data_IF_072817903284
#
_entry.id   IF_072817903284
#
_cell.length_a   1.000
_cell.length_b   1.000
_cell.length_c   1.000
_cell.angle_alpha   90.00
_cell.angle_beta   90.00
_cell.angle_gamma   90.00
#
_symmetry.space_group_name_H-M   'P 1'
#
loop_
_entity.id
_entity.type
_entity.pdbx_description
1 polymer ?
#
# COMPACT_ATOMS: atom_id res chain seq x y z
N UNK A 1 -35.20 11.12 40.69
CA UNK A 1 -36.40 10.81 39.72
C UNK A 1 -35.11 10.63 38.61
N UNK A 2 -34.99 9.39 37.87
CA UNK A 2 -34.42 8.99 37.17
C UNK A 2 -35.65 8.81 35.98
N UNK A 3 -35.62 9.32 35.00
CA UNK A 3 -36.33 9.44 33.66
C UNK A 3 -36.06 7.83 33.15
N UNK A 4 -36.60 6.95 33.09
CA UNK A 4 -37.25 5.33 32.43
C UNK A 4 -37.39 6.13 30.87
N UNK A 5 -35.93 5.84 30.16
CA UNK A 5 -36.00 6.02 28.68
C UNK A 5 -36.87 5.10 28.13
N UNK A 6 -37.93 5.56 27.79
CA UNK A 6 -39.30 4.59 27.00
C UNK A 6 -38.44 3.94 25.99
N UNK A 7 -37.61 2.71 26.03
CA UNK A 7 -37.90 1.77 25.28
C UNK A 7 -38.96 1.99 23.89
N UNK A 8 -38.42 1.95 23.19
CA UNK A 8 -39.37 1.72 21.70
C UNK A 8 -39.83 0.65 21.02
N UNK A 9 -40.53 -0.08 21.01
CA UNK A 9 -41.03 -1.64 20.89
C UNK A 9 -40.40 -2.29 19.48
N UNK A 10 -40.05 -1.12 18.19
CA UNK A 10 -39.43 -1.19 17.37
C UNK A 10 -37.68 -1.15 16.93
N UNK A 11 -37.32 -0.92 18.23
CA UNK A 11 -36.07 -0.89 18.56
C UNK A 11 -35.27 -2.02 19.31
N UNK A 12 -34.43 -2.48 18.42
CA UNK A 12 -33.32 -3.19 19.29
C UNK A 12 -32.43 -3.06 19.33
N UNK A 13 -31.44 -2.71 20.79
CA UNK A 13 -30.18 -2.28 21.05
C UNK A 13 -29.36 -3.16 21.01
N UNK A 14 -28.41 -3.57 19.99
CA UNK A 14 -27.30 -4.42 20.07
C UNK A 14 -26.16 -4.10 20.22
N UNK A 15 -25.02 -4.69 21.37
CA UNK A 15 -23.91 -4.13 21.61
C UNK A 15 -23.18 -5.06 21.05
N UNK A 16 -22.09 -5.45 20.06
CA UNK A 16 -21.24 -6.28 19.52
C UNK A 16 -19.91 -5.87 20.31
N UNK A 17 -19.05 -6.81 20.56
CA UNK A 17 -17.41 -6.76 20.93
C UNK A 17 -16.75 -7.11 19.76
N UNK A 18 -16.01 -6.20 19.27
CA UNK A 18 -14.96 -7.18 17.70
C UNK A 18 -13.78 -6.53 18.37
N UNK A 19 -12.85 -7.83 18.56
CA UNK A 19 -11.08 -7.87 18.34
C UNK A 19 -10.95 -7.18 17.13
N UNK A 20 -9.98 -6.24 17.21
CA UNK A 20 -9.31 -5.92 16.01
C UNK A 20 -7.17 -5.61 15.90
N UNK A 21 -6.83 -5.86 15.04
CA UNK A 21 -5.25 -5.99 15.28
C UNK A 21 -5.04 -4.63 15.47
N UNK A 22 -3.65 -4.84 16.08
CA UNK A 22 -2.77 -3.38 16.34
C UNK A 22 -1.75 -3.85 15.29
N UNK A 23 -1.53 -2.66 14.24
CA UNK A 23 -0.79 -3.05 13.28
C UNK A 23 0.80 -3.41 13.83
N UNK A 24 1.54 -4.07 13.04
CA UNK A 24 2.84 -4.24 13.46
C UNK A 24 3.88 -2.54 13.74
N UNK A 25 3.54 -1.59 12.60
CA UNK A 25 3.94 -0.22 12.84
C UNK A 25 3.33 0.48 13.83
N UNK A 26 2.31 0.29 14.29
CA UNK A 26 1.76 0.81 15.68
C UNK A 26 2.69 0.45 16.45
N UNK A 27 2.88 -1.07 16.86
CA UNK A 27 3.69 -1.68 17.96
C UNK A 27 4.66 -1.02 18.04
N UNK A 28 6.11 -1.04 16.72
CA UNK A 28 6.71 -0.61 16.75
C UNK A 28 7.24 1.06 17.18
N UNK A 29 5.98 1.88 16.18
CA UNK A 29 6.15 3.31 16.76
C UNK A 29 6.17 3.46 18.70
N UNK A 30 4.73 2.69 19.11
CA UNK A 30 5.11 3.01 20.50
C UNK A 30 6.29 2.19 21.19
N UNK A 31 6.91 1.04 21.02
CA UNK A 31 8.35 0.34 21.24
C UNK A 31 9.35 1.55 20.91
N UNK A 32 8.99 2.31 20.23
CA UNK A 32 10.51 3.33 19.84
C UNK A 32 11.32 3.50 18.69
N UNK A 33 11.54 1.98 18.20
CA UNK A 33 12.22 1.28 17.26
C UNK A 33 12.59 2.96 16.19
N UNK A 34 13.58 2.89 16.14
CA UNK A 34 13.83 4.06 15.36
C UNK A 34 14.18 3.81 13.69
N UNK A 35 12.74 5.27 12.87
CA UNK A 35 12.08 5.01 11.62
C UNK A 35 13.86 4.42 10.58
N UNK A 36 14.45 5.56 10.88
CA UNK A 36 15.98 5.65 9.90
C UNK A 36 16.43 4.48 9.80
N UNK A 37 16.42 3.34 10.72
CA UNK A 37 17.10 2.24 10.99
C UNK A 37 16.06 1.19 10.38
N UNK A 38 15.10 1.60 10.39
CA UNK A 38 13.83 0.92 9.58
C UNK A 38 13.94 1.17 8.04
N UNK A 39 14.23 1.56 7.88
CA UNK A 39 14.26 2.25 6.46
C UNK A 39 15.78 1.88 5.57
N UNK A 40 16.69 1.19 6.56
CA UNK A 40 17.95 0.96 5.97
C UNK A 40 17.83 -0.47 5.14
N UNK A 41 16.92 -1.56 5.23
CA UNK A 41 16.83 -2.54 4.25
C UNK A 41 16.75 -2.47 2.85
N UNK A 42 15.93 -1.31 2.36
CA UNK A 42 15.71 -0.13 1.64
C UNK A 42 16.46 0.27 0.41
N UNK A 43 17.35 1.04 1.81
CA UNK A 43 18.12 2.42 1.40
C UNK A 43 19.41 1.64 1.10
N UNK A 44 19.79 1.02 1.65
CA UNK A 44 21.75 0.52 1.86
C UNK A 44 21.63 -0.38 0.77
N UNK A 45 22.19 -0.44 0.06
CA UNK A 45 22.65 -0.40 -1.52
C UNK A 45 23.31 -2.43 -1.90
N UNK A 46 23.31 -3.11 -1.81
CA UNK A 46 23.99 -4.39 -1.45
C UNK A 46 23.70 -4.92 -0.12
N UNK A 47 22.17 -4.53 0.20
CA UNK A 47 22.33 -5.56 1.63
C UNK A 47 21.55 -6.74 1.62
N UNK A 48 22.37 -7.78 2.39
CA UNK A 48 21.81 -9.49 2.07
C UNK A 48 20.52 -9.68 2.60
N UNK A 49 20.07 -10.98 2.81
CA UNK A 49 19.12 -11.25 3.59
C UNK A 49 19.34 -11.44 5.09
N UNK A 50 20.78 -11.95 5.13
CA UNK A 50 20.96 -11.88 6.77
C UNK A 50 21.00 -10.28 7.54
N UNK A 51 21.33 -9.25 7.29
CA UNK A 51 21.36 -7.88 7.06
C UNK A 51 19.83 -7.78 7.60
N UNK A 52 19.23 -7.47 6.30
CA UNK A 52 17.72 -7.94 6.37
C UNK A 52 17.05 -8.32 7.84
N UNK A 53 16.96 -9.75 8.41
CA UNK A 53 17.07 -10.20 9.05
C UNK A 53 17.41 -9.59 10.94
N UNK A 54 18.52 -9.35 10.71
CA UNK A 54 19.68 -8.44 11.92
C UNK A 54 18.73 -7.76 11.98
N UNK A 55 18.54 -6.22 11.42
CA UNK A 55 17.43 -5.21 11.90
C UNK A 55 16.45 -5.45 12.16
N UNK A 56 15.68 -6.76 11.54
CA UNK A 56 14.11 -7.15 11.90
C UNK A 56 14.41 -7.45 12.99
N UNK A 57 15.65 -8.51 13.63
CA UNK A 57 15.43 -8.94 14.80
C UNK A 57 15.73 -8.07 16.21
N UNK A 58 16.59 -7.08 16.23
CA UNK A 58 16.73 -6.20 16.75
C UNK A 58 15.20 -4.97 16.75
N UNK A 59 14.97 -4.91 15.64
CA UNK A 59 13.62 -3.92 16.11
C UNK A 59 12.85 -5.63 16.94
N UNK A 60 12.46 -6.46 16.61
CA UNK A 60 12.01 -7.41 17.77
C UNK A 60 12.08 -7.09 19.60
N UNK A 61 13.36 -7.21 19.67
CA UNK A 61 14.43 -7.29 20.81
C UNK A 61 13.59 -5.92 21.62
N UNK A 62 13.98 -4.48 20.88
CA UNK A 62 13.01 -3.11 21.15
C UNK A 62 11.45 -3.27 21.56
N UNK A 63 10.73 -4.54 21.46
CA UNK A 63 9.55 -4.28 20.95
C UNK A 63 9.65 -4.91 22.47
N UNK A 64 10.20 -6.27 22.37
CA UNK A 64 9.58 -7.35 23.68
C UNK A 64 10.10 -6.20 25.05
N UNK A 65 11.40 -5.52 24.93
CA UNK A 65 11.73 -5.14 26.23
C UNK A 65 10.81 -3.97 26.32
N UNK A 66 10.12 -3.13 25.13
CA UNK A 66 8.86 -1.97 25.96
C UNK A 66 7.74 -2.57 26.08
N UNK A 67 7.23 -3.68 25.41
CA UNK A 67 5.92 -4.32 26.15
C UNK A 67 5.79 -4.55 27.36
N UNK A 68 6.96 -4.92 28.04
CA UNK A 68 7.12 -5.11 29.23
C UNK A 68 7.04 -3.77 30.82
N UNK A 69 7.01 -2.38 29.66
CA UNK A 69 7.41 -1.54 30.48
C UNK A 69 5.67 -0.47 30.87
N UNK A 70 5.78 -0.33 32.13
CA UNK A 70 3.64 0.64 31.82
C UNK A 70 4.03 1.59 30.85
N UNK A 71 5.32 2.61 31.16
CA UNK A 71 4.94 3.29 29.21
C UNK A 71 4.63 2.33 28.15
N UNK A 72 4.97 1.99 27.83
CA UNK A 72 4.49 1.20 26.21
C UNK A 72 2.76 1.08 26.64
N UNK A 73 2.54 0.66 27.64
CA UNK A 73 0.92 0.40 27.92
C UNK A 73 0.21 1.65 27.72
N UNK A 74 0.70 2.84 28.42
CA UNK A 74 -0.07 3.98 28.30
C UNK A 74 -0.23 4.25 27.44
N UNK A 75 1.13 4.26 26.58
CA UNK A 75 1.36 5.33 25.25
C UNK A 75 0.27 4.35 24.17
N UNK A 76 0.55 2.84 23.98
CA UNK A 76 -0.41 1.84 23.21
C UNK A 76 -2.00 2.40 23.44
N UNK A 77 -2.20 2.83 24.96
CA UNK A 77 -3.58 2.81 24.88
C UNK A 77 -4.10 4.47 24.50
N UNK A 78 -3.38 5.36 24.62
CA UNK A 78 -3.41 6.66 24.43
C UNK A 78 -3.72 6.64 22.61
N UNK A 79 -2.68 6.01 22.04
CA UNK A 79 -2.89 5.74 21.04
C UNK A 79 -4.27 4.97 19.99
N UNK A 80 -4.46 3.76 20.89
CA UNK A 80 -5.64 2.87 20.79
C UNK A 80 -6.71 3.63 20.57
N UNK A 81 -7.31 4.58 22.03
CA UNK A 81 -8.26 5.43 22.30
C UNK A 81 -8.69 6.33 20.73
N UNK A 82 -7.59 6.92 20.65
CA UNK A 82 -7.55 8.27 19.27
C UNK A 82 -7.92 7.19 18.17
N UNK A 83 -7.53 5.79 17.71
CA UNK A 83 -7.30 5.10 16.83
C UNK A 83 -9.01 4.37 16.65
N UNK A 84 -9.51 4.08 17.74
CA UNK A 84 -11.03 4.01 18.11
C UNK A 84 -11.93 4.49 17.70
N UNK A 85 -11.51 6.33 18.48
CA UNK A 85 -12.32 7.46 18.01
C UNK A 85 -12.77 7.80 16.26
N UNK A 86 -11.81 7.97 16.12
CA UNK A 86 -11.15 8.13 14.42
C UNK A 86 -12.01 7.01 13.54
N UNK A 87 -12.15 5.08 13.76
CA UNK A 87 -12.27 4.18 13.49
C UNK A 87 -14.13 4.56 13.73
N UNK A 88 -14.52 4.93 14.71
CA UNK A 88 -16.09 4.90 14.96
C UNK A 88 -16.51 6.45 14.29
N UNK A 89 -15.95 7.40 14.24
CA UNK A 89 -16.74 8.65 13.51
C UNK A 89 -16.61 7.98 11.76
N UNK A 90 -15.53 7.43 11.38
CA UNK A 90 -15.79 6.72 9.94
C UNK A 90 -16.85 5.92 9.64
N UNK A 91 -16.89 4.75 10.95
CA UNK A 91 -18.51 3.55 10.48
C UNK A 91 -19.85 4.84 10.89
N UNK A 92 -19.58 6.62 11.50
CA UNK A 92 -20.86 6.75 11.71
C UNK A 92 -20.92 7.77 10.30
N UNK A 93 -19.57 8.09 9.91
CA UNK A 93 -19.57 9.10 9.00
C UNK A 93 -19.38 10.78 9.31
N UNK A 94 -19.10 10.54 10.35
CA UNK A 94 -18.91 11.75 11.35
C UNK A 94 -17.93 12.72 10.87
N UNK A 95 -18.28 13.60 9.76
CA UNK A 95 -17.31 14.47 8.45
C UNK A 95 -16.34 15.56 9.76
N UNK A 96 -16.69 15.98 10.76
CA UNK A 96 -16.23 16.79 11.97
C UNK A 96 -15.00 16.33 12.49
N UNK A 97 -15.67 14.96 13.46
CA UNK A 97 -14.33 14.21 13.91
C UNK A 97 -13.63 13.65 13.29
N UNK A 98 -13.59 13.54 11.82
CA UNK A 98 -12.61 13.05 10.45
C UNK A 98 -11.74 14.11 10.19
N UNK A 99 -12.00 15.36 10.51
CA UNK A 99 -11.63 16.38 9.79
C UNK A 99 -10.01 16.88 10.45
N UNK A 100 -9.49 16.00 11.37
CA UNK A 100 -8.25 16.27 12.13
C UNK A 100 -7.50 15.41 11.32
N UNK A 101 -8.13 14.69 10.64
CA UNK A 101 -7.12 13.67 10.02
C UNK A 101 -6.88 13.60 8.56
N UNK A 102 -7.77 14.15 7.74
CA UNK A 102 -8.14 14.51 6.03
C UNK A 102 -7.97 15.68 5.91
N UNK A 103 -8.32 16.77 6.55
CA UNK A 103 -8.58 18.07 5.94
C UNK A 103 -7.59 18.48 5.05
N UNK A 104 -7.51 19.46 4.30
CA UNK A 104 -6.25 19.88 3.86
C UNK A 104 -5.35 18.60 2.96
N UNK A 105 -5.20 17.53 3.02
CA UNK A 105 -4.37 16.25 2.79
C UNK A 105 -4.73 15.99 1.46
N UNK A 106 -3.48 16.01 0.65
CA UNK A 106 -3.79 14.44 -0.43
C UNK A 106 -2.77 13.66 -0.49
N UNK A 107 -3.67 12.25 -0.44
CA UNK A 107 -2.99 11.00 -0.04
C UNK A 107 -2.72 10.73 -1.26
N UNK A 108 -1.37 10.01 -1.60
CA UNK A 108 -1.16 9.57 -2.84
C UNK A 108 -0.73 8.09 -2.52
N UNK A 109 -1.44 7.28 -3.04
CA UNK A 109 -0.96 5.65 -2.99
C UNK A 109 -0.39 4.71 -4.28
N UNK A 110 0.55 4.52 -4.12
CA UNK A 110 1.96 3.89 -4.88
C UNK A 110 1.59 2.53 -4.57
N UNK A 111 0.56 2.11 -6.40
CA UNK A 111 0.25 0.54 -6.03
C UNK A 111 0.95 -0.16 -7.07
N UNK A 112 0.27 -1.10 -7.56
CA UNK A 112 1.07 -2.52 -8.33
C UNK A 112 1.73 -3.23 -7.52
N UNK A 113 2.17 -4.55 -8.30
CA UNK A 113 3.34 -5.77 -8.37
C UNK A 113 4.30 -5.43 -7.57
N UNK A 114 4.98 -6.21 -6.72
CA UNK A 114 6.06 -6.04 -6.29
C UNK A 114 7.12 -5.94 -7.27
N UNK A 115 8.43 -5.64 -7.49
CA UNK A 115 9.57 -5.24 -8.21
C UNK A 115 8.89 -4.72 -9.45
N UNK A 116 8.26 -3.62 -9.50
CA UNK A 116 7.72 -3.01 -10.73
C UNK A 116 8.38 -1.76 -10.12
N UNK A 117 9.41 -1.05 -9.44
CA UNK A 117 10.36 0.27 -9.08
C UNK A 117 9.01 0.79 -8.39
N UNK A 118 7.92 0.53 -7.73
CA UNK A 118 7.20 1.56 -6.82
C UNK A 118 7.70 2.19 -5.51
N UNK A 119 8.85 1.41 -5.41
CA UNK A 119 10.00 1.82 -3.77
C UNK A 119 10.83 3.07 -4.77
N UNK A 120 11.40 3.06 -6.05
CA UNK A 120 11.93 4.13 -6.20
C UNK A 120 11.14 5.42 -6.42
N UNK A 121 9.41 5.21 -6.94
CA UNK A 121 8.64 5.97 -6.90
C UNK A 121 8.34 6.73 -6.23
N UNK A 122 7.74 6.25 -5.06
CA UNK A 122 7.78 6.18 -3.78
C UNK A 122 8.66 6.99 -3.04
N UNK A 123 10.24 6.93 -3.19
CA UNK A 123 11.23 7.43 -2.34
C UNK A 123 11.20 9.13 -2.87
N UNK A 124 11.67 8.65 -4.98
CA UNK A 124 11.28 10.09 -5.18
C UNK A 124 10.30 11.26 -4.96
N UNK A 125 8.66 10.72 -5.18
CA UNK A 125 7.75 11.57 -5.31
C UNK A 125 7.35 11.94 -4.03
N UNK A 126 7.36 10.94 -3.23
CA UNK A 126 7.82 11.55 -1.26
C UNK A 126 8.56 12.34 -1.36
N UNK A 127 10.02 12.57 -1.48
CA UNK A 127 10.81 13.80 -1.13
C UNK A 127 10.21 14.69 -1.85
N UNK A 128 9.87 15.14 -3.18
CA UNK A 128 9.82 16.21 -4.12
C UNK A 128 8.59 16.58 -3.68
N UNK A 129 7.59 15.81 -3.12
CA UNK A 129 6.14 16.34 -2.25
C UNK A 129 6.42 17.08 -0.69
N UNK A 130 7.77 16.69 -0.07
CA UNK A 130 8.14 17.09 1.28
C UNK A 130 7.70 16.10 1.82
N UNK A 131 7.21 15.18 1.64
CA UNK A 131 7.02 14.28 2.84
C UNK A 131 8.02 13.42 3.22
N UNK A 132 8.05 13.52 4.84
CA UNK A 132 9.29 12.58 5.18
C UNK A 132 9.86 11.12 5.35
N UNK A 133 9.68 10.84 4.39
CA UNK A 133 9.39 9.41 4.39
C UNK A 133 10.06 8.60 4.95
N UNK A 134 11.46 8.90 5.33
CA UNK A 134 12.82 8.33 5.75
C UNK A 134 12.76 8.69 7.17
N UNK A 135 12.01 9.50 8.32
CA UNK A 135 11.59 9.63 9.58
C UNK A 135 10.48 9.08 9.77
N UNK A 136 9.88 8.23 8.89
CA UNK A 136 8.71 7.26 9.40
C UNK A 136 8.85 6.26 9.35
N UNK A 137 8.36 5.67 10.21
CA UNK A 137 8.10 3.92 10.03
C UNK A 137 8.06 3.60 8.60
N UNK A 138 9.09 2.16 7.91
CA UNK A 138 8.66 1.85 7.31
C UNK A 138 7.69 1.02 7.15
N UNK A 139 7.45 0.18 8.35
CA UNK A 139 6.24 -0.68 8.43
C UNK A 139 4.34 -0.09 8.64
N UNK A 140 4.46 1.81 8.76
CA UNK A 140 3.81 1.79 8.29
C UNK A 140 3.26 2.85 6.82
N UNK A 141 4.19 2.85 6.73
CA UNK A 141 4.07 3.34 4.98
C UNK A 141 4.37 2.90 3.68
N UNK A 142 5.17 1.75 4.12
CA UNK A 142 5.43 0.46 2.79
C UNK A 142 5.55 -0.68 3.34
N UNK A 143 4.39 -1.16 2.34
CA UNK A 143 4.15 -2.46 2.20
C UNK A 143 3.33 -3.57 3.31
N UNK A 144 3.59 -3.00 4.76
CA UNK A 144 3.01 -3.52 5.35
C UNK A 144 1.83 -2.90 6.36
N UNK A 145 1.64 -2.09 5.93
CA UNK A 145 0.21 -1.41 5.99
C UNK A 145 -0.56 -1.35 4.70
N UNK A 146 -2.46 -1.85 5.11
CA UNK A 146 -2.50 -2.44 5.76
C UNK A 146 -1.70 -4.24 5.87
N UNK A 147 -2.05 -5.05 6.88
CA UNK A 147 -1.59 -6.30 6.20
C UNK A 147 -2.60 -7.19 5.33
N UNK A 148 -1.51 -7.35 4.18
CA UNK A 148 -2.46 -7.98 3.41
C UNK A 148 -2.91 -9.09 3.56
N UNK A 149 -3.55 -9.63 4.77
CA UNK A 149 -4.41 -10.66 4.71
C UNK A 149 -6.00 -10.41 4.93
N UNK A 150 -5.62 -9.12 5.31
CA UNK A 150 -6.94 -8.37 5.38
C UNK A 150 -7.58 -7.26 4.30
N UNK A 151 -6.88 -7.65 2.69
CA UNK A 151 -7.07 -6.86 1.93
C UNK A 151 -7.47 -8.15 0.97
N UNK A 152 -6.33 -8.99 0.95
CA UNK A 152 -6.32 -10.65 0.28
C UNK A 152 -6.07 -11.86 0.74
N UNK A 153 -6.80 -12.46 0.46
CA UNK A 153 -6.45 -14.05 0.77
C UNK A 153 -5.96 -14.65 -0.03
N UNK A 154 -6.24 -15.11 -1.31
CA UNK A 154 -5.62 -15.65 -2.78
C UNK A 154 -5.22 -14.69 -3.63
N UNK A 155 -3.99 -14.12 -3.73
CA UNK A 155 -3.54 -12.99 -5.41
C UNK A 155 -4.00 -14.15 -6.44
N UNK A 156 -3.70 -15.12 -6.35
CA UNK A 156 -4.30 -16.00 -7.86
C UNK A 156 -5.81 -16.18 -8.09
N UNK A 157 -6.83 -15.87 -7.40
CA UNK A 157 -8.14 -15.82 -7.73
C UNK A 157 -8.65 -14.66 -8.05
N UNK A 158 -9.14 -14.20 -9.26
CA UNK A 158 -9.56 -13.04 -9.96
C UNK A 158 -10.98 -13.27 -8.39
N UNK A 159 -11.72 -14.15 -7.56
CA UNK A 159 -12.90 -14.09 -7.27
C UNK A 159 -12.47 -13.59 -5.83
N UNK A 160 -11.04 -13.47 -5.53
CA UNK A 160 -10.79 -13.02 -3.60
C UNK A 160 -11.50 -11.90 -3.48
N UNK A 161 -12.45 -12.37 -1.76
CA UNK A 161 -13.43 -11.89 -1.55
C UNK A 161 -12.67 -10.46 -0.45
N UNK A 162 -11.34 -11.23 -0.33
CA UNK A 162 -10.45 -10.30 0.48
C UNK A 162 -10.88 -9.19 1.43
N UNK A 163 -10.28 -8.03 1.36
CA UNK A 163 -11.48 -6.56 2.22
C UNK A 163 -12.81 -6.40 1.81
N UNK A 164 -13.41 -7.28 1.37
CA UNK A 164 -14.92 -7.30 1.23
C UNK A 164 -15.76 -8.25 1.91
N UNK A 165 -14.88 -9.34 2.81
CA UNK A 165 -15.06 -9.89 3.93
C UNK A 165 -15.94 -9.22 5.13
N UNK A 166 -16.54 -9.09 5.59
CA UNK A 166 -16.72 -8.25 7.21
C UNK A 166 -15.65 -8.06 7.78
N UNK A 167 -15.76 -9.32 8.60
CA UNK A 167 -14.61 -9.42 9.10
C UNK A 167 -12.56 -8.52 8.88
N UNK A 168 -12.62 -8.84 7.19
CA UNK A 168 -11.05 -8.38 6.92
C UNK A 168 -11.82 -6.73 6.51
N UNK A 169 -12.72 -6.15 6.26
CA UNK A 169 -13.28 -4.87 5.53
C UNK A 169 -12.73 -4.18 7.40
N UNK A 170 -13.51 -4.75 8.48
CA UNK A 170 -13.21 -3.88 10.05
C UNK A 170 -11.79 -3.70 10.06
N UNK A 171 -11.19 -4.85 10.12
CA UNK A 171 -9.82 -4.92 10.27
C UNK A 171 -8.47 -4.04 9.39
N UNK A 172 -9.11 -3.97 7.89
CA UNK A 172 -8.53 -3.30 7.05
C UNK A 172 -8.62 -2.12 7.54
N UNK A 173 -9.99 -1.55 7.69
CA UNK A 173 -10.35 -0.32 7.93
C UNK A 173 -9.49 0.13 9.12
N UNK A 174 -9.39 -0.39 10.17
CA UNK A 174 -8.83 -0.16 11.34
C UNK A 174 -7.71 -0.01 11.83
N UNK A 175 -6.63 -0.46 10.67
CA UNK A 175 -5.46 -0.61 10.20
C UNK A 175 -4.93 0.62 9.83
N UNK A 176 -6.04 1.39 8.55
CA UNK A 176 -6.06 2.57 7.93
C UNK A 176 -6.49 3.82 8.92
N UNK A 177 -7.37 3.45 9.75
CA UNK A 177 -7.30 4.58 11.03
C UNK A 177 -6.02 4.61 11.87
N UNK A 178 -4.77 3.58 11.91
CA UNK A 178 -3.84 3.69 13.01
C UNK A 178 -2.86 4.41 12.16
N UNK A 179 -2.59 3.96 10.88
CA UNK A 179 -1.98 5.04 9.87
C UNK A 179 -1.90 6.25 9.72
N UNK A 180 -3.62 6.92 9.67
CA UNK A 180 -3.95 7.97 10.05
C UNK A 180 -3.83 8.83 11.16
N UNK A 181 -3.77 8.11 12.29
CA UNK A 181 -3.54 8.71 13.80
C UNK A 181 -2.14 8.53 13.60
N UNK A 182 -1.35 8.17 12.86
CA UNK A 182 0.26 8.26 12.59
C UNK A 182 0.91 9.22 12.36
N UNK A 183 -0.01 9.63 10.92
CA UNK A 183 0.11 10.65 10.14
C UNK A 183 -0.12 11.72 11.14
N UNK A 184 -1.07 12.06 11.79
CA UNK A 184 -1.37 13.16 12.54
C UNK A 184 -0.41 13.35 13.38
N UNK A 185 0.31 12.90 14.07
CA UNK A 185 0.76 12.53 15.41
C UNK A 185 2.63 12.76 14.58
N UNK A 186 2.59 12.53 13.94
CA UNK A 186 4.07 12.79 12.80
C UNK A 186 4.51 13.48 12.19
N UNK A 187 3.35 13.93 11.17
CA UNK A 187 3.43 14.45 10.17
C UNK A 187 2.09 15.28 9.58
N UNK A 188 1.91 15.79 11.05
CA UNK A 188 0.48 16.77 10.87
C UNK A 188 0.09 17.77 9.93
N UNK A 189 1.57 18.53 9.72
CA UNK A 189 1.65 19.43 8.65
C UNK A 189 2.04 18.92 6.93
N UNK A 190 2.14 18.19 6.61
CA UNK A 190 2.02 17.67 5.40
C UNK A 190 0.59 17.19 4.75
N UNK A 191 0.84 18.56 3.72
CA UNK A 191 -0.38 18.40 2.53
C UNK A 191 -0.61 17.24 1.79
N UNK A 192 0.92 16.46 1.32
CA UNK A 192 1.05 14.95 0.33
C UNK A 192 1.53 14.28 1.35
N UNK A 193 0.33 13.36 1.93
CA UNK A 193 0.88 11.82 2.60
C UNK A 193 0.88 10.79 1.44
N UNK A 194 1.85 10.19 2.06
CA UNK A 194 2.27 8.74 0.83
C UNK A 194 1.89 7.32 1.36
N UNK A 195 1.65 6.35 0.87
CA UNK A 195 1.45 4.93 1.81
C UNK A 195 1.88 4.24 -0.09
N UNK A 196 2.96 3.31 0.71
CA UNK A 196 3.39 2.16 -0.90
C UNK A 196 2.46 0.79 -0.02
N UNK A 197 1.71 0.43 -1.04
CA UNK A 197 1.16 -0.89 -0.49
C UNK A 197 0.86 -1.90 -1.77
N UNK A 198 1.64 -2.91 -2.20
CA UNK A 198 1.31 -3.81 -3.28
C UNK A 198 -0.04 -4.18 -3.21
N UNK A 199 -0.68 -4.38 -1.76
CA UNK A 199 -1.81 -5.30 -1.16
C UNK A 199 -2.87 -4.32 -1.89
N UNK A 200 -2.82 -2.90 -1.25
CA UNK A 200 -4.05 -2.00 -1.71
C UNK A 200 -4.31 -1.86 -2.93
N UNK A 201 -3.63 -2.51 -4.25
CA UNK A 201 -3.65 -2.48 -5.16
C UNK A 201 -5.03 -3.41 -5.45
N UNK A 202 -5.44 -4.06 -4.79
CA UNK A 202 -6.43 -4.94 -4.64
C UNK A 202 -8.10 -4.34 -3.78
N UNK A 203 -7.37 -2.84 -3.22
CA UNK A 203 -8.39 -2.44 -2.23
C UNK A 203 -8.82 -1.03 -3.09
N UNK A 204 -8.72 -0.50 -3.88
CA UNK A 204 -8.90 0.74 -4.70
C UNK A 204 -10.00 1.10 -3.97
N UNK A 205 -11.14 0.55 -4.07
CA UNK A 205 -12.55 0.69 -3.87
C UNK A 205 -12.93 1.28 -2.78
N UNK A 206 -12.18 0.22 -1.19
CA UNK A 206 -11.97 0.61 0.20
C UNK A 206 -10.93 1.93 -0.14
N UNK A 207 -10.43 2.46 -0.56
CA UNK A 207 -9.48 3.81 -0.92
C UNK A 207 -10.62 4.70 -1.34
N UNK A 208 -11.25 4.31 -2.32
CA UNK A 208 -12.41 5.34 -2.53
C UNK A 208 -13.42 5.68 -1.37
N UNK A 209 -13.59 4.63 -0.82
CA UNK A 209 -14.35 4.74 -0.02
C UNK A 209 -14.20 5.68 1.29
N UNK A 210 -12.83 5.70 2.27
CA UNK A 210 -12.25 6.57 2.75
C UNK A 210 -11.45 7.70 2.26
N UNK A 211 -11.41 8.13 1.11
CA UNK A 211 -10.49 9.14 0.21
C UNK A 211 -10.96 9.70 -0.66
N UNK A 212 -11.86 9.01 -0.97
CA UNK A 212 -12.96 9.89 -2.34
C UNK A 212 -11.57 10.18 -3.01
N UNK A 213 -11.99 12.04 -3.80
CA UNK A 213 -11.50 12.64 -4.51
C UNK A 213 -9.84 12.91 -4.10
N UNK A 214 -9.99 13.07 -3.04
CA UNK A 214 -8.66 13.40 -1.86
C UNK A 214 -7.22 11.93 -2.42
N UNK A 215 -7.95 10.98 -2.68
CA UNK A 215 -6.88 9.98 -3.25
C UNK A 215 -6.41 10.72 -4.55
N UNK A 216 -4.95 10.24 -4.57
CA UNK A 216 -3.87 9.64 -5.95
C UNK A 216 -3.48 8.61 -5.79
N UNK A 217 -3.43 7.76 -7.26
CA UNK A 217 -2.97 6.44 -7.04
C UNK A 217 -2.59 6.56 -8.17
N UNK A 218 -1.25 5.88 -7.78
CA UNK A 218 0.57 5.70 -8.85
C UNK A 218 0.38 4.27 -8.70
N UNK A 219 0.23 4.10 -10.06
CA UNK A 219 0.23 2.17 -10.69
C UNK A 219 1.24 1.92 -11.34
N UNK A 220 2.11 1.59 -10.47
CA UNK A 220 3.22 0.48 -10.93
C UNK A 220 3.59 -0.16 -11.69
N UNK A 221 3.61 -0.76 -13.29
CA UNK A 221 3.80 -1.84 -14.18
C UNK A 221 5.09 -1.94 -14.60
N UNK A 222 5.57 -3.41 -15.08
CA UNK A 222 6.20 -3.71 -15.37
C UNK A 222 6.23 -4.86 -16.23
N UNK A 223 6.69 -5.42 -17.13
CA UNK A 223 6.95 -6.77 -17.52
C UNK A 223 6.82 -7.83 -16.40
N UNK A 224 5.90 -8.90 -16.70
CA UNK A 224 5.38 -10.20 -16.00
C UNK A 224 6.70 -11.22 -16.07
N UNK A 225 7.50 -11.00 -17.33
CA UNK A 225 8.81 -11.69 -16.75
C UNK A 225 10.35 -11.52 -16.26
N UNK A 226 10.01 -9.95 -16.02
CA UNK A 226 11.61 -9.50 -15.63
C UNK A 226 10.97 -9.51 -13.75
N UNK A 227 9.63 -9.36 -14.04
CA UNK A 227 9.45 -9.20 -12.19
C UNK A 227 9.79 -10.80 -11.65
N UNK A 228 9.26 -11.80 -12.83
CA UNK A 228 10.23 -13.36 -11.95
C UNK A 228 11.30 -13.72 -12.07
N UNK A 229 11.93 -13.12 -13.20
CA UNK A 229 13.64 -12.87 -12.83
C UNK A 229 14.05 -12.08 -12.02
N UNK A 230 13.19 -11.03 -11.62
CA UNK A 230 13.95 -10.24 -10.26
C UNK A 230 13.38 -10.61 -9.06
N UNK A 231 12.88 -11.29 -9.08
CA UNK A 231 12.29 -11.96 -7.27
C UNK A 231 13.14 -12.39 -6.67
N UNK A 232 14.22 -12.61 -7.13
CA UNK A 232 14.81 -13.46 -5.91
C UNK A 232 14.41 -14.22 -5.52
N UNK A 233 13.69 -15.41 -6.41
CA UNK A 233 13.50 -17.00 -5.40
C UNK A 233 14.89 -17.76 -5.95
N UNK A 234 15.35 -18.07 -5.32
CA UNK A 234 16.70 -19.27 -4.77
C UNK A 234 16.12 -20.38 -5.99
N UNK A 235 16.75 -20.91 -7.28
CA UNK A 235 16.79 -21.97 -7.83
C UNK A 235 16.22 -21.62 -9.34
N UNK A 236 16.70 -22.70 -10.10
CA UNK A 236 16.24 -22.56 -11.97
C UNK A 236 14.73 -21.62 -11.54
N UNK A 237 14.45 -20.62 -12.97
CA UNK A 237 13.61 -20.28 -13.03
C UNK A 237 12.86 -20.97 -14.08
N UNK A 238 11.35 -21.66 -14.13
CA UNK A 238 10.93 -22.51 -14.56
C UNK A 238 9.32 -21.99 -15.21
N UNK A 239 9.01 -22.48 -16.16
CA UNK A 239 7.70 -21.72 -16.86
C UNK A 239 6.32 -21.81 -16.12
N UNK A 240 6.39 -23.20 -14.81
CA UNK A 240 5.41 -22.51 -13.53
C UNK A 240 5.50 -21.55 -12.76
N UNK A 241 6.58 -20.83 -12.63
CA UNK A 241 7.04 -19.55 -11.70
C UNK A 241 6.28 -18.48 -12.83
N UNK A 242 6.88 -18.31 -13.95
CA UNK A 242 6.21 -17.47 -15.12
C UNK A 242 4.79 -17.68 -15.09
N UNK A 243 4.23 -18.53 -15.21
CA UNK A 243 2.54 -18.64 -15.35
C UNK A 243 1.86 -18.22 -14.01
N UNK A 244 2.63 -18.82 -12.77
CA UNK A 244 2.29 -18.23 -11.74
C UNK A 244 2.46 -16.55 -11.49
N UNK A 245 3.35 -15.56 -12.15
CA UNK A 245 3.76 -14.09 -12.32
C UNK A 245 2.83 -13.70 -12.86
N UNK A 246 2.51 -14.38 -14.33
CA UNK A 246 1.41 -13.77 -14.82
C UNK A 246 -0.50 -13.90 -14.46
N UNK A 247 -0.31 -14.52 -13.39
CA UNK A 247 -1.98 -15.01 -12.95
C UNK A 247 -1.93 -14.19 -11.99
N UNK A 248 -0.75 -13.93 -11.18
CA UNK A 248 -1.04 -12.51 -10.15
C UNK A 248 -1.01 -11.40 -11.07
N UNK A 249 0.05 -11.10 -12.15
CA UNK A 249 0.05 -9.78 -12.75
C UNK A 249 -1.12 -9.32 -13.42
N UNK A 250 -1.92 -10.36 -13.88
CA UNK A 250 -3.35 -9.90 -14.58
C UNK A 250 -4.43 -9.81 -13.64
N UNK A 251 -4.42 -10.48 -12.46
CA UNK A 251 -5.38 -10.62 -11.19
C UNK A 251 -5.21 -9.68 -10.86
N UNK A 252 -3.89 -8.96 -10.86
CA UNK A 252 -3.63 -7.64 -9.96
C UNK A 252 -3.98 -6.08 -10.63
N UNK A 253 -3.63 -5.91 -11.56
CA UNK A 253 -3.41 -4.98 -12.25
C UNK A 253 -5.76 -5.04 -13.19
N UNK A 254 -6.30 -6.09 -13.49
CA UNK A 254 -7.69 -6.03 -13.53
C UNK A 254 -8.54 -5.60 -12.18
N UNK A 255 -8.20 -6.05 -11.26
CA UNK A 255 -8.59 -5.70 -9.88
C UNK A 255 -8.72 -4.43 -9.30
N UNK A 256 -7.76 -4.13 -9.99
CA UNK A 256 -7.58 -2.05 -9.34
C UNK A 256 -8.81 -1.17 -9.64
N UNK A 257 -9.63 -1.46 -11.56
CA UNK A 257 -10.06 -0.61 -11.86
C UNK A 257 -11.63 -1.79 -11.92
N UNK A 258 -11.44 -2.89 -11.69
CA UNK A 258 -12.63 -4.28 -11.57
C UNK A 258 -13.63 -3.40 -11.15
N UNK A 259 -13.90 -2.99 -9.73
CA UNK A 259 -15.01 -2.85 -8.95
C UNK A 259 -15.42 -1.53 -8.72
N UNK A 260 -14.79 -0.69 -9.33
CA UNK A 260 -15.19 0.72 -9.12
C UNK A 260 -14.48 1.49 -10.37
N UNK A 261 -14.62 2.49 -11.14
CA UNK A 261 -13.78 3.51 -11.58
C UNK A 261 -13.34 4.28 -10.07
N UNK A 262 -12.01 4.73 -10.00
CA UNK A 262 -11.13 5.42 -9.56
C UNK A 262 -11.94 6.91 -9.16
N UNK A 263 -12.08 7.19 -7.63
CA UNK A 263 -13.14 8.73 -7.74
C UNK A 263 -12.02 9.96 -7.42
N UNK A 264 -10.36 9.30 -7.32
CA UNK A 264 -9.54 10.64 -7.02
C UNK A 264 -8.86 10.24 -8.37
N UNK A 265 -7.30 10.94 -8.55
CA UNK A 265 -6.35 10.62 -10.08
C UNK A 265 -6.13 9.42 -10.23
N UNK A 266 -5.91 8.74 -11.39
CA UNK A 266 -5.13 7.45 -11.26
C UNK A 266 -3.83 7.89 -12.83
N UNK A 267 -2.68 6.97 -12.26
CA UNK A 267 -1.64 7.62 -13.48
C UNK A 267 -1.18 6.07 -13.09
N UNK A 268 -0.85 5.47 -14.15
CA UNK A 268 0.06 4.37 -14.34
C UNK A 268 1.54 4.42 -14.99
N UNK A 269 2.46 3.82 -14.12
CA UNK A 269 4.01 4.72 -14.72
C UNK A 269 4.24 3.02 -14.84
N UNK A 270 4.68 2.95 -16.41
CA UNK A 270 5.39 2.00 -16.56
C UNK A 270 7.06 2.14 -16.56
N UNK A 271 7.52 0.61 -15.87
CA UNK A 271 8.94 0.73 -15.67
C UNK A 271 10.00 0.79 -16.69
N UNK A 272 10.93 1.55 -16.38
CA UNK A 272 11.96 1.82 -17.65
C UNK A 272 11.98 3.46 -17.75
N UNK A 273 12.32 3.75 -19.10
CA UNK A 273 12.44 5.65 -19.52
C UNK A 273 11.05 6.34 -18.70
N UNK A 274 10.14 5.88 -19.48
CA UNK A 274 8.55 6.10 -18.60
C UNK A 274 8.55 6.51 -17.38
N UNK A 275 8.99 5.42 -16.55
CA UNK A 275 9.20 5.67 -15.17
C UNK A 275 10.36 7.20 -14.40
N UNK A 276 11.49 6.69 -15.17
CA UNK A 276 12.47 8.33 -15.13
C UNK A 276 11.60 9.42 -15.60
N UNK A 277 11.33 9.55 -16.62
CA UNK A 277 10.20 10.45 -16.88
C UNK A 277 9.43 11.11 -16.10
N UNK A 278 8.57 10.09 -15.83
CA UNK A 278 7.04 10.61 -14.82
C UNK A 278 8.23 10.78 -13.42
N UNK A 279 9.01 10.73 -12.77
CA UNK A 279 9.83 11.32 -11.63
C UNK A 279 10.09 12.51 -11.94
N UNK A 280 11.33 12.90 -13.45
CA UNK A 280 11.45 13.73 -13.81
C UNK A 280 10.60 15.36 -14.12
N UNK A 281 8.98 15.05 -14.46
CA UNK A 281 8.55 15.62 -14.50
C UNK A 281 7.76 16.07 -13.31
N UNK A 282 8.08 14.92 -11.93
CA UNK A 282 7.59 15.70 -11.02
C UNK A 282 8.47 16.72 -10.38
N UNK A 283 10.17 16.21 -10.41
CA UNK A 283 10.86 17.25 -9.85
C UNK A 283 10.92 18.55 -10.85
N UNK A 284 10.41 18.60 -11.71
CA UNK A 284 10.02 20.29 -12.60
C UNK A 284 8.71 20.31 -11.61
N UNK A 285 7.90 19.94 -11.95
CA UNK A 285 6.73 20.41 -11.42
C UNK A 285 7.02 20.82 -9.78
N UNK A 286 7.26 20.43 -8.97
CA UNK A 286 7.73 20.73 -7.33
C UNK A 286 9.29 21.27 -7.80
N UNK A 287 9.86 21.67 -8.45
CA UNK A 287 11.00 22.65 -8.21
C UNK A 287 12.44 22.02 -7.40
N UNK A 288 11.84 20.55 -7.47
CA UNK A 288 12.70 19.81 -6.48
C UNK A 288 14.44 19.53 -7.16
N UNK A 289 15.36 19.81 -6.59
CA UNK A 289 16.57 18.54 -6.85
C UNK A 289 16.88 18.69 -8.68
N UNK A 290 18.23 18.44 -8.77
CA UNK A 290 18.09 18.16 -10.27
C UNK A 290 17.72 16.94 -10.85
N UNK A 291 17.35 16.65 -12.00
CA UNK A 291 17.07 15.34 -13.09
C UNK A 291 17.34 14.12 -12.55
N UNK A 292 16.45 13.44 -12.42
CA UNK A 292 17.66 12.34 -12.51
C UNK A 292 17.74 11.74 -13.35
N UNK A 293 18.95 10.52 -13.25
CA UNK A 293 19.97 9.91 -14.28
C UNK A 293 19.24 9.01 -15.13
N UNK A 294 18.78 8.62 -15.73
CA UNK A 294 18.24 7.30 -16.77
C UNK A 294 19.18 6.31 -15.82
N UNK A 295 18.90 5.42 -14.94
CA UNK A 295 19.34 4.35 -15.00
C UNK A 295 19.27 2.99 -16.43
N UNK A 296 20.37 2.72 -16.47
CA UNK A 296 20.67 1.67 -17.91
C UNK A 296 19.69 0.22 -17.52
N UNK A 297 18.29 0.45 -18.09
CA UNK A 297 17.62 -0.78 -17.82
C UNK A 297 17.64 -1.70 -18.43
N UNK A 298 18.44 -2.87 -18.18
CA UNK A 298 18.97 -3.82 -18.46
C UNK A 298 17.54 -4.72 -19.35
N UNK A 299 17.59 -4.81 -20.32
CA UNK A 299 17.01 -5.95 -21.13
C UNK A 299 17.44 -7.44 -20.82
N UNK A 300 16.36 -8.01 -20.30
CA UNK A 300 16.53 -9.45 -20.04
C UNK A 300 15.99 -10.31 -21.14
N UNK A 301 17.29 -10.97 -21.60
CA UNK A 301 17.18 -11.77 -22.89
C UNK A 301 16.62 -13.33 -22.41
N UNK A 302 16.75 -13.57 -21.09
CA UNK A 302 17.19 -15.49 -20.58
C UNK A 302 15.51 -15.59 -19.81
N UNK A 303 14.02 -15.09 -20.17
CA UNK A 303 13.00 -15.06 -19.91
C UNK A 303 12.65 -16.11 -20.62
N UNK A 304 11.28 -16.78 -20.30
CA UNK A 304 10.40 -17.61 -21.11
C UNK A 304 9.52 -16.70 -22.38
N UNK A 305 10.25 -16.34 -23.11
CA UNK A 305 9.47 -15.68 -24.27
C UNK A 305 8.77 -16.01 -25.20
N UNK A 306 8.59 -17.86 -25.35
CA UNK A 306 7.66 -18.22 -26.15
C UNK A 306 6.52 -18.30 -25.15
N UNK A 307 6.81 -18.40 -24.03
CA UNK A 307 5.34 -18.52 -22.60
C UNK A 307 4.95 -16.88 -23.23
N UNK A 308 5.52 -15.69 -23.09
CA UNK A 308 4.65 -14.41 -22.94
C UNK A 308 4.23 -14.25 -24.66
N UNK A 309 5.21 -14.96 -25.55
CA UNK A 309 4.18 -14.44 -27.18
C UNK A 309 3.24 -15.66 -27.01
N UNK A 310 2.68 -16.44 -26.05
CA UNK A 310 1.67 -17.16 -26.18
C UNK A 310 0.60 -16.82 -26.35
N UNK A 311 -0.82 -16.99 -27.02
CA UNK A 311 -2.31 -16.86 -27.15
C UNK A 311 -2.31 -16.56 -25.72
N UNK A 312 -2.40 -17.07 -25.01
CA UNK A 312 -3.18 -17.30 -23.52
C UNK A 312 -2.46 -16.13 -22.77
N UNK A 313 -1.24 -15.59 -22.79
CA UNK A 313 -0.83 -14.73 -22.24
C UNK A 313 -1.43 -13.19 -22.67
N UNK A 314 -1.23 -13.57 -24.30
CA UNK A 314 -1.38 -11.86 -25.02
C UNK A 314 -3.31 -12.00 -24.86
N UNK A 315 -3.55 -12.86 -24.60
CA UNK A 315 -5.44 -12.70 -24.17
C UNK A 315 -5.23 -12.34 -22.82
N UNK A 316 -4.57 -12.27 -21.86
CA UNK A 316 -4.48 -11.34 -20.64
C UNK A 316 -4.20 -10.15 -20.49
N UNK A 317 -3.34 -9.66 -21.50
CA UNK A 317 -2.96 -8.67 -21.32
C UNK A 317 -3.73 -7.84 -22.19
N UNK A 318 -4.52 -7.98 -23.07
CA UNK A 318 -5.53 -7.28 -24.04
C UNK A 318 -6.61 -7.85 -22.43
N UNK A 319 -7.01 -8.63 -21.81
CA UNK A 319 -8.12 -8.43 -20.60
C UNK A 319 -8.61 -7.48 -20.11
N UNK A 320 -6.75 -7.10 -19.30
CA UNK A 320 -6.39 -6.36 -18.76
C UNK A 320 -6.57 -4.78 -19.05
N UNK A 321 -5.73 -4.90 -20.50
CA UNK A 321 -5.90 -3.58 -21.04
C UNK A 321 -7.59 -3.18 -21.32
N UNK A 322 -8.55 -4.57 -21.84
CA UNK A 322 -9.59 -3.93 -22.02
C UNK A 322 -10.56 -3.38 -20.44
N UNK A 323 -10.02 -3.83 -19.59
CA UNK A 323 -10.93 -3.96 -18.15
C UNK A 323 -10.66 -2.39 -17.51
N UNK A 324 -9.64 -1.84 -18.03
CA UNK A 324 -9.43 -0.28 -18.21
C UNK A 324 -9.91 0.27 -18.70
N UNK A 325 -10.09 0.09 -19.97
CA UNK A 325 -10.75 0.61 -21.00
C UNK A 325 -11.85 0.70 -20.82
N UNK A 326 -12.59 0.36 -20.45
CA UNK A 326 -14.26 0.17 -19.58
C UNK A 326 -14.60 1.54 -18.54
N UNK A 327 -13.71 1.94 -18.54
CA UNK A 327 -13.32 3.07 -17.20
C UNK A 327 -12.82 4.22 -18.01
N UNK A 328 -11.99 4.08 -19.10
CA UNK A 328 -12.12 5.30 -20.08
C UNK A 328 -10.70 5.76 -19.87
N UNK A 329 -9.55 4.56 -19.71
CA UNK A 329 -8.96 4.73 -18.47
C UNK A 329 -7.56 3.87 -19.70
N UNK A 330 -6.37 4.20 -19.97
CA UNK A 330 -5.56 3.89 -20.55
C UNK A 330 -4.71 2.76 -19.96
N UNK A 331 -4.65 1.80 -19.83
CA UNK A 331 -3.06 1.00 -19.38
C UNK A 331 -2.29 0.25 -20.79
N UNK A 332 -0.71 0.96 -20.22
CA UNK A 332 0.01 0.27 -20.91
C UNK A 332 0.61 -1.17 -20.80
N UNK A 333 0.64 -1.72 -21.67
CA UNK A 333 0.84 -2.92 -21.78
C UNK A 333 2.75 -3.29 -22.19
N UNK A 334 3.10 -3.27 -20.84
CA UNK A 334 4.75 -3.44 -20.92
C UNK A 334 5.04 -4.55 -21.98
N UNK A 335 6.26 -3.62 -23.24
CA UNK A 335 6.18 -4.91 -24.01
C UNK A 335 7.69 -5.46 -24.43
N UNK A 336 8.76 -4.79 -23.19
CA UNK A 336 10.10 -5.03 -23.01
C UNK A 336 10.22 -5.73 -21.66
N UNK A 337 10.79 -6.47 -21.66
CA UNK A 337 11.26 -7.77 -20.51
C UNK A 337 12.67 -6.59 -19.44
N UNK A 338 11.95 -5.63 -18.95
CA UNK A 338 13.22 -4.59 -18.75
C UNK A 338 13.07 -4.52 -16.83
#
# INVERSE_FOLDING_TARGET
MQEQKRVNPRTINMTTTMEVPIAKGTIEYIAGVNPVESWAPVLVEGMDDNGQREIAQKNLEIVKAAEQTKEYHEKLHDFMQETVKLFQAITRRDVDAMRPYTAGKKFNFILGMPRTGGTTVYNAVSSAYGWPWERLLLSMTHNSMPNAIFIQQNPFSEFDMGWRLPWNFNNALFELCQFLVYVNREAQDCENVFLKSSALSYGVKLLNFLFGKQAKYIVTVRHPGAITLTSGVEGEMTREKHMETMSMWGNLYSSIVRDCRPLGDITVVEYGENMTGYINNVFEKTRYGSRAEETSFFEFEDYDKEFYDSESVQKVFEYVKNSWKLFDLDFPIPDKCI
#
